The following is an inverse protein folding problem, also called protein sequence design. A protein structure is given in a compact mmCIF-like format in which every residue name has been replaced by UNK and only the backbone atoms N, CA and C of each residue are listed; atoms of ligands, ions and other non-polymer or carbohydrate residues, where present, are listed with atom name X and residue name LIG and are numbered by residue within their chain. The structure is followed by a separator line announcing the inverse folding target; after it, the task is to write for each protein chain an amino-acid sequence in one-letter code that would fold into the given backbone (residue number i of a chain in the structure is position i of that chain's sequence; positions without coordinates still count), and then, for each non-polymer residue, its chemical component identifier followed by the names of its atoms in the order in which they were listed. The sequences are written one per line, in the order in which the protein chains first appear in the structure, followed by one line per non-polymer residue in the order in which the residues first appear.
data_IF_067793573815
#
_entry.id   IF_067793573815
#
_cell.length_a   1.000
_cell.length_b   1.000
_cell.length_c   1.000
_cell.angle_alpha   90.00
_cell.angle_beta   90.00
_cell.angle_gamma   90.00
#
_symmetry.space_group_name_H-M   'P 1'
#
loop_
_entity.id
_entity.type
_entity.pdbx_description
1 polymer ?
#
# COMPACT_ATOMS: atom_id res chain seq x y z
N UNK A 1 67.32 28.49 -42.17
CA UNK A 1 65.89 28.18 -42.39
C UNK A 1 65.50 27.19 -41.24
N UNK A 2 64.72 27.60 -39.88
CA UNK A 2 64.11 26.48 -38.76
C UNK A 2 62.99 26.50 -39.39
N UNK A 3 62.52 25.53 -39.60
CA UNK A 3 61.13 24.70 -39.41
C UNK A 3 60.75 24.75 -38.46
N UNK A 4 59.52 25.53 -37.86
CA UNK A 4 58.74 25.42 -36.71
C UNK A 4 57.36 24.14 -36.89
N UNK A 5 57.51 23.12 -36.19
CA UNK A 5 56.69 22.35 -36.22
C UNK A 5 55.59 22.75 -35.25
N UNK A 6 54.24 22.57 -35.77
CA UNK A 6 52.94 23.15 -34.67
C UNK A 6 52.64 21.64 -34.02
N UNK A 7 52.31 21.37 -33.06
CA UNK A 7 51.79 19.89 -32.48
C UNK A 7 50.51 20.97 -32.54
N UNK A 8 49.51 20.23 -33.07
CA UNK A 8 48.17 20.29 -32.81
C UNK A 8 47.54 19.70 -31.36
N UNK A 9 47.37 19.70 -30.24
CA UNK A 9 46.67 19.05 -29.53
C UNK A 9 45.32 18.55 -29.44
N UNK A 10 44.62 17.69 -30.21
CA UNK A 10 43.39 17.12 -29.77
C UNK A 10 42.47 16.93 -28.56
N UNK A 11 42.17 18.05 -28.01
CA UNK A 11 41.36 18.53 -26.83
C UNK A 11 40.22 16.93 -26.97
N UNK A 12 40.10 15.62 -26.14
CA UNK A 12 38.91 14.66 -26.44
C UNK A 12 38.11 15.33 -25.45
N UNK A 13 37.06 15.94 -25.69
CA UNK A 13 36.32 16.06 -24.80
C UNK A 13 35.36 14.59 -24.31
N UNK A 14 35.96 14.29 -23.13
CA UNK A 14 34.94 12.75 -23.15
C UNK A 14 33.34 13.10 -21.55
N UNK A 15 32.47 13.67 -22.72
CA UNK A 15 31.60 13.58 -22.75
C UNK A 15 30.75 12.56 -21.29
N UNK A 16 30.31 12.57 -20.43
CA UNK A 16 29.77 11.78 -19.41
C UNK A 16 28.23 11.50 -19.75
N UNK A 17 28.07 10.40 -20.15
CA UNK A 17 26.83 10.22 -20.12
C UNK A 17 26.18 9.34 -18.99
N UNK A 18 25.56 10.81 -18.58
CA UNK A 18 24.57 9.90 -17.69
C UNK A 18 23.46 9.28 -17.98
N UNK A 19 23.68 7.94 -17.65
CA UNK A 19 22.28 6.98 -17.80
C UNK A 19 21.01 7.28 -16.83
N UNK A 20 19.90 7.85 -17.75
CA UNK A 20 19.20 8.28 -16.35
C UNK A 20 19.16 6.55 -15.63
N UNK A 21 19.39 6.01 -14.82
CA UNK A 21 18.99 4.96 -14.24
C UNK A 21 17.51 5.25 -13.45
N UNK A 22 16.43 4.70 -14.43
CA UNK A 22 15.09 4.23 -14.05
C UNK A 22 14.81 4.12 -12.86
N UNK A 23 14.31 4.29 -11.62
CA UNK A 23 13.78 4.29 -10.15
C UNK A 23 13.59 2.73 -10.59
N UNK A 24 13.82 1.91 -9.62
CA UNK A 24 13.48 0.52 -9.52
C UNK A 24 12.33 0.27 -8.36
N UNK A 25 11.07 -0.34 -9.12
CA UNK A 25 10.14 0.63 -8.45
C UNK A 25 9.60 -0.88 -7.01
N UNK A 26 9.18 -0.71 -5.77
CA UNK A 26 9.21 -1.58 -5.41
C UNK A 26 7.73 -1.78 -4.84
N UNK A 27 7.37 -2.99 -4.40
CA UNK A 27 6.19 -3.55 -3.91
C UNK A 27 5.88 -3.59 -2.71
N UNK A 28 4.16 -3.07 -2.18
CA UNK A 28 3.76 -3.50 -0.83
C UNK A 28 2.32 -3.20 -0.99
N UNK A 29 1.85 -4.58 -0.11
CA UNK A 29 0.24 -5.12 -0.09
C UNK A 29 -0.09 -5.09 1.39
N UNK A 30 -1.08 -4.28 1.13
CA UNK A 30 -2.27 -4.31 2.78
C UNK A 30 -3.47 -4.63 2.55
N UNK A 31 -3.94 -5.23 3.08
CA UNK A 31 -5.54 -5.32 3.83
C UNK A 31 -5.93 -4.82 4.65
N UNK A 32 -6.96 -3.83 4.69
CA UNK A 32 -7.58 -3.03 5.48
C UNK A 32 -9.32 -2.88 5.72
N UNK A 33 -10.20 -3.88 5.74
CA UNK A 33 -11.13 -4.07 5.24
C UNK A 33 -11.21 -3.64 3.42
N UNK A 34 -12.74 -2.87 3.19
CA UNK A 34 -13.32 -2.32 1.89
C UNK A 34 -12.12 -1.72 1.03
N UNK A 35 -11.19 -2.58 -0.21
CA UNK A 35 -10.08 -2.27 -0.98
C UNK A 35 -10.90 -0.57 -1.10
N UNK A 36 -12.06 -0.65 -1.74
CA UNK A 36 -12.22 1.16 -1.89
C UNK A 36 -12.05 2.41 -0.86
N UNK A 37 -11.33 1.82 -0.02
CA UNK A 37 -11.08 2.94 1.60
C UNK A 37 -9.82 2.94 1.32
N UNK A 38 -9.13 1.78 0.92
CA UNK A 38 -7.67 1.66 1.38
C UNK A 38 -7.15 2.29 0.06
N UNK A 39 -7.59 2.46 -1.40
CA UNK A 39 -6.49 2.83 -2.11
C UNK A 39 -6.51 4.69 -2.26
N UNK A 40 -7.07 5.68 -1.86
CA UNK A 40 -6.84 6.64 -1.93
C UNK A 40 -5.99 7.06 -0.90
N UNK A 41 -5.91 6.56 0.38
CA UNK A 41 -4.65 7.29 0.92
C UNK A 41 -3.44 6.96 0.33
N UNK A 42 -3.05 5.72 -0.17
CA UNK A 42 -1.57 5.66 -1.16
C UNK A 42 -1.75 6.15 -2.49
N UNK A 43 -3.06 6.68 -3.17
CA UNK A 43 -2.90 6.72 -4.42
C UNK A 43 -2.49 8.84 -4.46
N UNK A 44 -3.04 8.96 -2.61
CA UNK A 44 -2.39 10.65 -2.94
C UNK A 44 -0.77 10.94 -2.19
N UNK A 45 0.13 9.63 -2.16
CA UNK A 45 1.26 9.86 -1.78
C UNK A 45 2.11 9.73 -2.69
N UNK A 46 2.94 11.52 -3.28
CA UNK A 46 4.29 11.06 -3.92
C UNK A 46 5.20 10.15 -3.87
N UNK A 47 5.15 9.58 -4.83
CA UNK A 47 6.07 8.43 -4.71
C UNK A 47 5.73 6.94 -5.05
N UNK A 48 4.34 7.33 -4.93
CA UNK A 48 3.04 5.97 -5.44
C UNK A 48 3.00 5.82 -6.70
N UNK A 49 3.17 5.16 -7.92
CA UNK A 49 2.98 4.98 -9.10
C UNK A 49 1.63 4.46 -9.36
N UNK A 50 1.30 3.20 -8.81
CA UNK A 50 0.09 2.45 -8.61
C UNK A 50 -0.97 1.68 -7.34
N UNK A 51 -1.65 1.74 -7.25
CA UNK A 51 -2.94 1.02 -6.41
C UNK A 51 -3.78 0.59 -7.28
N UNK A 52 -3.55 -0.66 -6.85
CA UNK A 52 -4.41 -2.06 -7.36
C UNK A 52 -5.44 -2.64 -6.46
N UNK A 53 -6.69 -2.61 -6.48
CA UNK A 53 -7.36 -3.70 -5.72
C UNK A 53 -7.03 -5.00 -6.10
N UNK A 54 -7.60 -5.69 -4.99
CA UNK A 54 -7.14 -7.16 -5.54
C UNK A 54 -7.57 -7.89 -4.04
N UNK A 55 -6.94 -9.43 -4.58
CA UNK A 55 -7.15 -10.43 -3.31
C UNK A 55 -5.94 -11.23 -3.40
N UNK A 56 -5.60 -11.38 -1.69
CA UNK A 56 -4.88 -11.95 -1.64
C UNK A 56 -4.42 -12.68 -0.18
N UNK A 57 -3.83 -13.56 0.48
CA UNK A 57 -3.71 -14.48 1.64
C UNK A 57 -4.91 -15.53 1.66
N UNK A 58 -5.36 -16.02 0.59
CA UNK A 58 -6.26 -16.99 0.03
C UNK A 58 -6.04 -18.22 -0.67
N UNK A 59 -6.52 -19.00 -0.89
CA UNK A 59 -6.14 -20.82 -1.09
C UNK A 59 -6.64 -20.87 -2.25
N UNK A 60 -7.59 -20.01 -3.14
CA UNK A 60 -8.67 -20.37 -4.29
C UNK A 60 -7.99 -19.59 -5.09
N UNK A 61 -7.41 -19.81 -6.55
CA UNK A 61 -7.11 -19.42 -7.48
C UNK A 61 -8.01 -19.03 -8.17
N UNK A 62 -7.07 -17.76 -8.47
CA UNK A 62 -8.16 -16.45 -9.73
C UNK A 62 -9.51 -16.56 -9.15
N UNK A 63 -9.43 -15.78 -7.52
CA UNK A 63 -11.44 -15.82 -7.03
C UNK A 63 -11.97 -14.48 -7.66
N UNK A 64 -13.32 -15.01 -7.87
CA UNK A 64 -14.14 -13.43 -8.03
C UNK A 64 -14.45 -12.73 -7.21
N UNK A 65 -14.98 -11.53 -7.23
CA UNK A 65 -15.33 -11.20 -6.05
C UNK A 65 -16.45 -11.62 -4.97
N UNK A 66 -17.55 -12.32 -6.19
CA UNK A 66 -18.78 -12.69 -5.35
C UNK A 66 -18.12 -14.00 -4.18
N UNK A 67 -17.01 -14.64 -5.03
CA UNK A 67 -16.41 -15.72 -4.10
C UNK A 67 -15.76 -15.25 -2.64
N UNK A 68 -14.73 -13.89 -2.94
CA UNK A 68 -14.27 -13.48 -1.53
C UNK A 68 -15.55 -13.35 -0.54
N UNK A 69 -16.50 -12.74 -1.04
CA UNK A 69 -17.33 -12.50 -0.28
C UNK A 69 -18.12 -13.26 0.58
N UNK A 70 -18.08 -14.33 -0.15
CA UNK A 70 -18.56 -15.87 0.48
C UNK A 70 -17.48 -15.44 2.14
N UNK A 71 -16.36 -15.43 2.03
CA UNK A 71 -15.96 -15.91 3.33
C UNK A 71 -15.08 -16.84 2.97
N UNK A 72 -15.30 -17.96 2.32
CA UNK A 72 -14.39 -19.41 2.39
C UNK A 72 -13.25 -19.52 1.54
N UNK A 73 -13.03 -18.28 0.77
CA UNK A 73 -11.93 -18.40 -0.59
C UNK A 73 -10.41 -18.21 0.58
N UNK A 74 -10.82 -17.50 1.82
CA UNK A 74 -9.43 -17.34 2.86
C UNK A 74 -8.89 -16.10 2.26
N UNK A 75 -9.03 -15.03 1.01
CA UNK A 75 -8.36 -13.84 0.68
C UNK A 75 -9.43 -13.14 1.37
N UNK A 76 -8.40 -12.19 1.59
CA UNK A 76 -8.64 -10.87 1.97
C UNK A 76 -9.10 -9.55 0.52
N UNK A 77 -9.61 -8.81 0.81
CA UNK A 77 -9.56 -7.57 0.40
C UNK A 77 -8.58 -6.73 0.65
N UNK A 78 -7.71 -6.80 -0.62
CA UNK A 78 -6.04 -5.93 -0.19
C UNK A 78 -5.52 -4.76 -1.13
N UNK A 79 -4.83 -3.99 -1.05
CA UNK A 79 -4.23 -2.74 -2.00
C UNK A 79 -2.72 -3.77 -2.28
N UNK A 80 -2.63 -3.50 -3.73
CA UNK A 80 -0.94 -3.35 -4.03
C UNK A 80 -0.64 -2.41 -4.57
N UNK A 81 0.38 -2.11 -3.52
CA UNK A 81 0.67 -0.38 -4.14
C UNK A 81 2.34 -0.86 -4.67
N UNK A 82 3.00 -0.01 -5.64
CA UNK A 82 4.09 -0.21 -6.40
C UNK A 82 4.38 1.07 -6.09
N UNK A 83 5.33 1.34 -5.65
CA UNK A 83 5.98 2.83 -5.15
C UNK A 83 7.96 2.91 -6.10
N UNK A 84 7.89 3.89 -5.54
CA UNK A 84 9.30 4.41 -5.91
C UNK A 84 10.47 4.83 -4.59
N UNK A 85 11.11 3.72 -3.83
CA UNK A 85 11.39 3.64 -2.41
C UNK A 85 12.47 5.09 -2.64
N UNK A 86 12.94 5.43 -3.30
CA UNK A 86 13.92 7.22 -2.99
C UNK A 86 13.16 7.83 -2.96
N UNK A 87 11.37 7.88 -2.76
CA UNK A 87 10.54 9.21 -2.78
C UNK A 87 9.89 9.02 -1.44
N UNK A 88 9.30 7.69 -1.49
CA UNK A 88 8.69 7.27 -0.42
C UNK A 88 9.36 5.63 0.17
N UNK A 89 9.48 6.33 1.28
CA UNK A 89 9.88 4.75 2.45
C UNK A 89 8.58 4.16 2.30
N UNK A 90 8.67 2.23 3.04
CA UNK A 90 7.99 1.64 3.17
C UNK A 90 7.39 2.09 4.40
N UNK A 91 7.99 2.92 5.73
CA UNK A 91 7.60 3.17 7.00
C UNK A 91 6.72 4.49 6.66
N UNK A 92 6.87 4.99 5.57
CA UNK A 92 5.57 5.87 5.53
C UNK A 92 4.49 5.26 4.80
N UNK A 93 4.32 4.34 4.29
CA UNK A 93 2.82 3.32 3.37
C UNK A 93 2.58 2.35 4.78
N UNK A 94 3.22 2.25 5.90
CA UNK A 94 3.06 1.42 6.79
C UNK A 94 1.94 2.68 7.88
N UNK A 95 2.96 4.17 8.10
CA UNK A 95 2.27 4.84 8.47
C UNK A 95 0.59 5.28 8.41
N UNK A 96 0.93 5.56 6.78
CA UNK A 96 -0.44 5.72 6.12
C UNK A 96 -1.61 4.51 6.26
N UNK A 97 -0.86 2.95 6.53
CA UNK A 97 -1.86 1.81 6.39
C UNK A 97 -2.57 2.04 8.06
N UNK A 98 -1.87 2.52 9.01
CA UNK A 98 -2.02 2.39 10.39
C UNK A 98 -3.07 3.32 10.26
N UNK A 99 -3.08 4.29 9.97
CA UNK A 99 -3.92 5.53 10.48
C UNK A 99 -4.93 5.45 9.34
N UNK A 100 -5.33 4.43 8.42
CA UNK A 100 -6.96 3.97 7.95
C UNK A 100 -7.50 3.01 8.15
N UNK A 101 -7.28 2.43 9.31
CA UNK A 101 -7.63 1.17 10.03
C UNK A 101 -7.96 0.85 11.37
N UNK A 102 -9.00 0.35 12.02
CA UNK A 102 -9.18 -0.10 13.24
C UNK A 102 -8.24 -1.37 13.55
N UNK A 103 -6.61 -1.26 13.89
CA UNK A 103 -5.76 -2.45 13.73
C UNK A 103 -6.37 -3.50 15.17
N UNK A 104 -7.54 -2.84 16.02
CA UNK A 104 -7.76 -3.81 16.84
C UNK A 104 -9.14 -4.66 16.28
N UNK A 105 -9.84 -4.57 15.61
CA UNK A 105 -11.11 -4.99 14.92
C UNK A 105 -10.99 -6.39 14.49
N UNK A 106 -10.93 -7.60 15.70
CA UNK A 106 -11.20 -9.14 14.67
C UNK A 106 -12.35 -9.18 13.42
N UNK A 107 -12.75 -9.83 12.65
CA UNK A 107 -13.08 -10.28 11.65
C UNK A 107 -13.72 -8.98 11.25
N UNK A 108 -13.32 -8.25 10.54
CA UNK A 108 -13.97 -6.90 9.40
C UNK A 108 -13.19 -5.73 10.02
N UNK A 109 -13.53 -4.45 9.18
CA UNK A 109 -13.69 -3.66 9.17
C UNK A 109 -14.63 -2.78 9.27
N UNK A 110 -15.07 -2.02 10.41
CA UNK A 110 -15.97 -0.74 10.30
C UNK A 110 -17.58 -1.64 10.29
N UNK A 111 -18.12 -1.58 9.34
CA UNK A 111 -19.40 -2.03 9.14
C UNK A 111 -18.97 -3.16 8.10
N UNK A 112 -17.46 -3.46 7.40
CA UNK A 112 -17.86 -4.81 6.77
C UNK A 112 -17.47 -5.92 7.91
N UNK A 113 -18.08 -6.91 7.71
CA UNK A 113 -17.57 -8.07 8.25
C UNK A 113 -17.57 -9.14 7.51
N UNK A 114 -16.81 -9.88 7.93
CA UNK A 114 -16.32 -11.05 7.62
C UNK A 114 -14.37 -11.24 7.31
N UNK A 115 -13.71 -12.68 7.26
CA UNK A 115 -12.13 -12.79 7.06
C UNK A 115 -11.68 -12.14 5.97
N UNK A 116 -12.37 -11.41 5.00
CA UNK A 116 -12.37 -11.00 3.75
C UNK A 116 -12.42 -9.76 4.03
N UNK A 117 -12.38 -8.52 5.08
CA UNK A 117 -12.04 -7.91 5.54
C UNK A 117 -11.10 -7.01 6.74
N UNK A 118 -10.50 -8.54 7.26
CA UNK A 118 -9.83 -8.30 7.96
C UNK A 118 -8.41 -7.47 8.13
N UNK A 119 -7.45 -7.17 8.60
CA UNK A 119 -6.09 -6.35 8.58
C UNK A 119 -5.38 -6.92 8.26
N UNK A 120 -4.24 -7.14 7.37
CA UNK A 120 -3.06 -7.49 7.55
C UNK A 120 -2.29 -6.45 6.78
N UNK A 121 -0.92 -7.26 6.75
CA UNK A 121 0.05 -6.59 6.10
C UNK A 121 1.46 -7.79 5.21
N UNK A 122 1.01 -7.75 3.86
CA UNK A 122 1.57 -8.81 3.06
C UNK A 122 3.04 -8.61 2.90
N UNK A 123 3.66 -8.92 3.19
CA UNK A 123 5.34 -8.73 3.30
C UNK A 123 6.09 -9.48 1.68
N UNK A 124 6.71 -8.56 1.40
CA UNK A 124 7.52 -8.93 0.08
C UNK A 124 8.70 -9.31 0.18
N UNK A 125 9.55 -8.88 0.78
CA UNK A 125 11.10 -9.18 1.38
C UNK A 125 11.21 -9.06 2.99
N UNK A 126 12.10 -9.75 3.74
CA UNK A 126 12.64 -9.49 5.15
C UNK A 126 13.16 -8.73 5.37
N UNK A 127 13.51 -7.43 5.11
CA UNK A 127 12.87 -6.44 5.27
C UNK A 127 11.49 -5.44 5.82
N UNK A 128 10.99 -5.66 4.62
CA UNK A 128 9.28 -5.18 5.16
C UNK A 128 9.20 -6.13 6.10
N UNK A 129 9.06 -7.43 6.13
CA UNK A 129 8.60 -8.31 7.75
C UNK A 129 9.10 -7.16 8.86
N UNK A 130 10.57 -7.01 8.91
CA UNK A 130 11.10 -6.44 10.07
C UNK A 130 10.44 -5.45 10.35
N UNK A 131 10.12 -4.13 8.87
CA UNK A 131 9.74 -3.18 9.41
C UNK A 131 8.34 -3.01 9.64
N UNK A 132 7.43 -3.78 8.96
CA UNK A 132 6.22 -4.30 9.90
C UNK A 132 6.21 -4.84 11.32
N UNK A 133 6.64 -5.58 11.50
CA UNK A 133 6.93 -5.91 13.12
C UNK A 133 7.40 -4.87 13.97
N UNK A 134 8.23 -4.07 13.69
CA UNK A 134 8.84 -2.57 14.45
C UNK A 134 7.69 -1.98 14.31
N UNK A 135 7.25 -1.69 13.50
CA UNK A 135 5.47 -0.86 13.38
C UNK A 135 5.12 -1.09 14.32
N UNK A 136 4.22 -2.30 14.27
CA UNK A 136 3.26 -3.08 14.61
C UNK A 136 3.40 -2.97 16.21
N UNK A 137 4.87 -3.21 16.80
CA UNK A 137 5.18 -2.69 18.37
C UNK A 137 5.26 -1.95 18.78
N UNK A 138 5.73 -0.63 17.83
CA UNK A 138 5.65 1.26 18.38
C UNK A 138 4.20 1.42 18.38
N UNK A 139 3.36 0.60 17.27
CA UNK A 139 1.57 1.14 17.86
C UNK A 139 1.11 0.37 19.05
N UNK A 140 1.62 -0.47 19.01
CA UNK A 140 1.10 -1.16 20.44
C UNK A 140 1.65 -0.78 21.49
N UNK A 141 3.00 0.11 21.72
CA UNK A 141 3.76 0.53 23.07
C UNK A 141 3.10 2.25 22.77
N UNK A 142 2.87 2.11 21.90
CA UNK A 142 2.05 3.88 22.05
C UNK A 142 0.82 4.12 22.88
N UNK A 143 0.39 2.83 23.36
CA UNK A 143 -0.87 3.30 24.20
C UNK A 143 -2.34 3.40 23.77
N UNK A 144 -2.19 3.86 22.05
CA UNK A 144 -3.40 4.66 21.17
C UNK A 144 -4.56 3.56 21.61
N UNK A 145 -3.91 2.62 21.48
CA UNK A 145 -5.37 1.65 21.49
C UNK A 145 -5.46 1.03 22.76
N UNK A 146 -6.79 0.34 23.69
CA UNK A 146 -6.89 -0.07 24.73
C UNK A 146 -6.58 -1.93 24.58
N UNK A 147 -7.45 -2.10 23.51
CA UNK A 147 -7.57 -3.65 22.72
C UNK A 147 -6.31 -3.96 22.08
N UNK A 148 -5.67 -5.04 21.98
CA UNK A 148 -4.25 -5.55 21.66
C UNK A 148 -4.25 -5.76 19.85
N UNK A 149 -3.53 -5.13 19.22
CA UNK A 149 -3.55 -4.92 17.58
C UNK A 149 -3.66 -6.25 16.93
N UNK A 150 -4.34 -6.54 15.96
CA UNK A 150 -4.68 -8.16 16.00
C UNK A 150 -4.44 -8.37 14.22
N UNK A 151 -3.89 -6.90 13.60
CA UNK A 151 -3.34 -6.64 12.27
C UNK A 151 -2.31 -8.12 12.01
N UNK A 152 -2.70 -8.79 10.95
CA UNK A 152 -1.66 -10.18 10.36
C UNK A 152 -0.33 -9.52 9.68
N UNK A 153 0.75 -9.95 10.13
CA UNK A 153 1.86 -9.65 9.09
C UNK A 153 2.29 -11.25 9.03
N UNK A 154 2.24 -11.58 7.54
CA UNK A 154 2.53 -12.68 7.06
C UNK A 154 2.79 -12.46 5.29
N UNK A 155 3.91 -13.67 4.82
CA UNK A 155 4.40 -13.71 3.18
C UNK A 155 3.42 -13.40 2.48
N UNK A 156 3.68 -12.24 1.31
CA UNK A 156 2.93 -12.42 0.05
C UNK A 156 2.67 -13.50 -0.34
N UNK A 157 1.73 -13.96 -1.24
CA UNK A 157 1.27 -15.12 -1.64
C UNK A 157 0.90 -14.43 -3.02
N UNK A 158 0.36 -15.11 -4.02
CA UNK A 158 -0.50 -14.64 -5.42
C UNK A 158 -1.40 -13.44 -5.10
N UNK A 159 -1.24 -12.37 -5.81
CA UNK A 159 -2.08 -11.49 -5.99
C UNK A 159 -2.95 -11.49 -7.10
N UNK A 160 -4.26 -11.34 -6.98
CA UNK A 160 -5.39 -11.54 -8.09
C UNK A 160 -6.00 -10.41 -8.23
N UNK A 161 -5.85 -9.60 -9.16
CA UNK A 161 -6.24 -8.38 -9.19
C UNK A 161 -7.68 -8.39 -9.11
N UNK A 162 -8.55 -7.66 -8.64
CA UNK A 162 -9.66 -7.82 -8.67
C UNK A 162 -10.37 -7.00 -10.13
N UNK A 163 -11.61 -7.20 -10.32
CA UNK A 163 -12.50 -6.65 -11.74
C UNK A 163 -12.13 -5.42 -11.81
N UNK A 164 -12.59 -4.61 -13.00
CA UNK A 164 -12.02 -3.57 -13.60
C UNK A 164 -13.15 -2.53 -12.79
N UNK A 165 -13.71 -2.28 -12.45
CA UNK A 165 -15.33 -1.49 -11.59
C UNK A 165 -14.90 -1.40 -10.49
N UNK A 166 -13.62 -2.45 -9.76
CA UNK A 166 -13.31 -1.93 -8.36
C UNK A 166 -12.14 -0.87 -8.39
N UNK A 167 -11.33 -0.68 -9.26
CA UNK A 167 -9.89 -0.45 -9.75
C UNK A 167 -10.49 1.24 -9.34
N UNK A 168 -9.83 2.45 -9.04
CA UNK A 168 -10.32 3.72 -8.67
C UNK A 168 -11.53 3.66 -8.48
N UNK A 169 -12.62 2.71 -7.62
CA UNK A 169 -13.74 3.31 -7.60
C UNK A 169 -14.09 4.68 -6.55
N UNK A 170 -13.38 5.24 -5.58
CA UNK A 170 -13.47 6.10 -4.67
C UNK A 170 -13.72 7.39 -5.90
N UNK A 171 -12.93 7.71 -6.82
CA UNK A 171 -13.13 8.33 -8.16
C UNK A 171 -13.88 8.43 -9.02
N UNK A 172 -14.02 7.08 -9.48
CA UNK A 172 -14.74 6.91 -10.58
C UNK A 172 -16.64 7.06 -9.73
N UNK A 173 -16.32 6.66 -8.80
CA UNK A 173 -17.96 6.62 -8.10
C UNK A 173 -17.81 7.85 -6.54
N UNK A 174 -17.58 9.08 -6.63
CA UNK A 174 -17.05 9.61 -5.46
C UNK A 174 -18.33 10.07 -4.62
N UNK A 175 -19.05 10.27 -5.30
CA UNK A 175 -20.85 10.70 -4.39
C UNK A 175 -21.11 8.77 -3.64
N UNK A 176 -21.20 8.04 -4.58
CA UNK A 176 -21.82 6.89 -3.98
C UNK A 176 -20.48 6.19 -2.52
N UNK A 177 -19.08 6.32 -2.91
CA UNK A 177 -17.95 6.75 -1.96
C UNK A 177 -17.89 6.78 -0.80
N UNK A 178 -18.67 8.48 -0.86
CA UNK A 178 -18.44 9.26 0.10
C UNK A 178 -19.50 8.90 0.85
N UNK A 179 -20.78 8.33 0.65
CA UNK A 179 -21.94 7.83 1.95
C UNK A 179 -21.46 6.84 2.38
N UNK A 180 -21.28 5.84 1.47
CA UNK A 180 -20.54 4.52 1.84
C UNK A 180 -19.68 4.52 3.05
N UNK A 181 -18.48 5.27 3.16
CA UNK A 181 -17.14 5.25 3.51
C UNK A 181 -17.88 6.30 4.92
N UNK A 182 -18.80 7.25 4.73
CA UNK A 182 -19.18 8.06 5.82
C UNK A 182 -20.12 7.13 6.59
N UNK A 183 -21.21 6.31 6.06
CA UNK A 183 -22.04 5.56 6.37
C UNK A 183 -21.17 3.84 7.29
N UNK A 184 -20.38 3.80 6.94
CA UNK A 184 -19.43 2.66 7.25
C UNK A 184 -19.22 2.99 8.78
N UNK A 185 -18.96 4.41 9.57
CA UNK A 185 -18.53 4.82 10.74
C UNK A 185 -16.97 4.84 10.43
N UNK A 186 -16.43 4.31 9.00
CA UNK A 186 -14.52 4.65 9.43
C UNK A 186 -14.52 5.91 9.64
N UNK A 187 -14.92 7.02 8.68
CA UNK A 187 -14.64 8.44 8.61
C UNK A 187 -14.50 8.84 10.13
N UNK A 188 -15.95 8.67 11.06
CA UNK A 188 -15.84 9.14 12.42
C UNK A 188 -14.93 8.57 13.14
N UNK A 189 -14.69 7.34 13.01
CA UNK A 189 -13.52 6.97 14.01
C UNK A 189 -12.29 7.22 13.84
N UNK A 190 -11.23 7.24 12.68
CA UNK A 190 -10.51 7.67 11.80
C UNK A 190 -10.23 9.01 12.80
N UNK A 191 -11.13 10.39 12.56
CA UNK A 191 -10.94 11.46 13.16
C UNK A 191 -10.97 11.17 14.72
N UNK A 192 -11.84 10.45 14.97
CA UNK A 192 -11.46 10.54 16.38
C UNK A 192 -9.90 9.84 17.17
N UNK A 193 -9.77 9.53 16.18
CA UNK A 193 -8.31 8.31 16.69
C UNK A 193 -7.13 9.32 16.56
N UNK A 194 -7.05 9.80 15.20
CA UNK A 194 -5.80 10.06 14.89
C UNK A 194 -5.97 11.95 14.24
N UNK A 195 -7.07 12.50 14.62
CA UNK A 195 -7.92 13.89 14.24
C UNK A 195 -7.39 14.18 12.84
N UNK A 196 -6.79 15.47 12.54
CA UNK A 196 -6.93 16.35 10.86
C UNK A 196 -5.64 15.19 10.08
N UNK A 197 -5.22 14.61 10.84
CA UNK A 197 -3.78 13.87 10.18
C UNK A 197 -3.77 12.48 9.43
N UNK A 198 -5.13 12.11 9.14
CA UNK A 198 -5.24 10.70 8.23
C UNK A 198 -5.46 11.37 6.80
#
# INVERSE_FOLDING_TARGET
MKRLAQTFGLLVLGGWIMTAQGATLETATFAGGCFWCMEPPFEHLKGVKTVTAGYMGGHVPNPTYEQVCTGTTGHAEAVQVEYDPSIVSYDTLLDTFWRNIDPTQVLGQFADHGTQYRTAIFYHTPEQKKLAEASKAKLAASKKFSDPIVTEITAAGPFYRAEDYHQGYARKNAFRYGLYRQGSGRSGYLQKTWGNDH
#
